data_IF_465343328620
#
_entry.id   IF_465343328620
#
_cell.length_a   1.000
_cell.length_b   1.000
_cell.length_c   1.000
_cell.angle_alpha   90.00
_cell.angle_beta   90.00
_cell.angle_gamma   90.00
#
_symmetry.space_group_name_H-M   'P 1'
#
loop_
_entity.id
_entity.type
_entity.pdbx_description
1 polymer ?
#
# COMPACT_ATOMS: atom_id res chain seq x y z
N UNK A 1 29.59 17.64 0.59
CA UNK A 1 28.46 17.09 0.81
C UNK A 1 27.60 16.87 -0.04
N UNK A 2 27.62 15.49 0.07
CA UNK A 2 26.78 14.73 -1.09
C UNK A 2 25.20 14.94 -1.17
N UNK A 3 24.81 15.50 -1.42
CA UNK A 3 22.97 15.81 -1.87
C UNK A 3 22.77 14.55 -3.02
N UNK A 4 23.02 13.04 -2.64
CA UNK A 4 22.44 12.30 -3.72
C UNK A 4 20.64 11.72 -3.21
N UNK A 5 19.89 11.90 -3.89
CA UNK A 5 18.87 11.80 -3.53
C UNK A 5 18.22 10.50 -3.61
N UNK A 6 17.84 9.81 -2.79
CA UNK A 6 17.25 8.07 -2.73
C UNK A 6 17.09 7.79 -3.82
N UNK A 7 17.28 8.33 -5.01
CA UNK A 7 16.60 7.40 -5.87
C UNK A 7 16.81 6.28 -5.83
N UNK A 8 16.43 5.12 -4.82
CA UNK A 8 16.36 3.75 -5.10
C UNK A 8 15.67 3.59 -6.93
N UNK A 9 16.93 3.17 -7.80
CA UNK A 9 16.98 2.86 -8.99
C UNK A 9 15.64 1.50 -8.77
N UNK A 10 14.58 1.41 -9.24
CA UNK A 10 13.73 0.81 -8.73
C UNK A 10 14.00 -0.45 -9.98
N UNK A 11 15.19 -1.19 -10.55
CA UNK A 11 15.00 -1.88 -11.43
C UNK A 11 14.40 -3.21 -11.20
N UNK A 12 13.81 -3.40 -10.22
CA UNK A 12 12.76 -4.75 -10.55
C UNK A 12 11.31 -4.65 -11.35
N UNK A 13 11.61 -5.29 -12.43
CA UNK A 13 10.89 -5.70 -13.43
C UNK A 13 9.42 -5.23 -13.18
N UNK A 14 8.92 -6.07 -11.81
CA UNK A 14 8.10 -6.05 -11.14
C UNK A 14 7.18 -5.08 -10.46
N UNK A 15 8.11 -3.84 -10.18
CA UNK A 15 7.48 -2.38 -9.67
C UNK A 15 7.48 -1.66 -11.10
N UNK A 16 8.16 -1.75 -12.11
CA UNK A 16 8.03 -0.82 -13.22
C UNK A 16 6.29 -1.51 -13.98
N UNK A 17 6.23 -2.69 -14.01
CA UNK A 17 4.97 -3.52 -14.38
C UNK A 17 3.83 -2.80 -13.04
N UNK A 18 3.96 -2.03 -12.43
CA UNK A 18 3.20 -1.53 -11.40
C UNK A 18 2.63 -0.74 -11.75
N UNK A 19 3.74 0.22 -12.15
CA UNK A 19 3.60 1.59 -12.57
C UNK A 19 2.19 1.91 -14.12
N UNK A 20 2.78 0.75 -14.74
CA UNK A 20 1.69 0.66 -16.34
C UNK A 20 0.55 -0.16 -15.81
N UNK A 21 0.12 -0.22 -14.59
CA UNK A 21 -1.16 -0.94 -13.71
C UNK A 21 -2.48 0.09 -13.72
N UNK A 22 -3.15 0.00 -14.93
CA UNK A 22 -4.39 0.95 -15.13
C UNK A 22 -5.84 0.08 -14.66
N UNK A 23 -5.92 -1.79 -14.16
CA UNK A 23 -7.00 -1.75 -13.53
C UNK A 23 -6.55 -2.75 -12.35
N UNK A 24 -7.23 -2.88 -11.33
CA UNK A 24 -7.27 -4.48 -10.01
C UNK A 24 -7.01 -5.63 -10.60
N UNK A 25 -7.47 -6.06 -12.29
CA UNK A 25 -7.31 -7.25 -12.50
C UNK A 25 -5.76 -7.09 -12.94
N UNK A 26 -4.87 -6.05 -13.30
CA UNK A 26 -3.55 -6.04 -13.83
C UNK A 26 -2.71 -6.32 -12.85
N UNK A 27 -3.19 -5.37 -11.37
CA UNK A 27 -2.83 -5.38 -10.27
C UNK A 27 -2.43 -6.91 -9.81
N UNK A 28 -3.95 -7.33 -10.05
CA UNK A 28 -4.16 -8.76 -8.90
C UNK A 28 -2.63 -9.54 -9.46
N UNK A 29 -2.97 -9.46 -11.04
CA UNK A 29 -1.87 -10.67 -11.91
C UNK A 29 -0.06 -10.10 -11.04
N UNK A 30 0.06 -8.51 -11.48
CA UNK A 30 1.43 -8.50 -10.89
C UNK A 30 1.41 -8.75 -9.46
N UNK A 31 0.40 -8.66 -8.14
CA UNK A 31 0.96 -9.06 -7.05
C UNK A 31 0.97 -10.59 -7.24
N UNK A 32 0.41 -11.47 -7.87
CA UNK A 32 0.47 -12.89 -7.56
C UNK A 32 2.00 -13.22 -8.33
N UNK A 33 2.54 -12.66 -9.31
CA UNK A 33 3.82 -12.66 -9.55
C UNK A 33 4.67 -12.08 -8.47
N UNK A 34 4.27 -10.98 -7.88
CA UNK A 34 5.54 -10.71 -7.01
C UNK A 34 5.03 -12.26 -5.32
N UNK A 35 4.25 -12.54 -5.25
CA UNK A 35 3.90 -13.88 -4.00
C UNK A 35 4.29 -15.06 -4.78
N UNK A 36 4.84 -15.44 -5.98
CA UNK A 36 5.60 -16.49 -6.17
C UNK A 36 6.99 -15.98 -6.17
N UNK A 37 7.35 -14.91 -6.01
CA UNK A 37 8.80 -14.56 -6.26
C UNK A 37 9.49 -14.20 -4.50
N UNK A 38 8.43 -14.21 -3.89
CA UNK A 38 8.46 -13.73 -1.96
C UNK A 38 8.67 -12.31 -2.20
N UNK A 39 8.26 -11.73 -2.96
CA UNK A 39 9.04 -10.27 -3.11
C UNK A 39 7.71 -9.03 -1.84
N UNK A 40 6.57 -9.84 -1.85
CA UNK A 40 5.38 -9.37 -1.62
C UNK A 40 5.70 -8.81 -0.18
N UNK A 41 6.24 -9.80 0.39
CA UNK A 41 6.90 -9.96 1.94
C UNK A 41 7.41 -8.73 2.65
N UNK A 42 8.00 -7.58 1.43
CA UNK A 42 8.76 -6.52 1.15
C UNK A 42 7.31 -5.15 2.12
N UNK A 43 7.88 -4.68 2.98
CA UNK A 43 6.61 -3.22 2.81
C UNK A 43 6.54 -2.21 2.06
N UNK A 44 8.29 -2.45 0.75
CA UNK A 44 8.34 -1.66 -0.20
C UNK A 44 7.24 -2.13 -1.31
N UNK A 45 7.29 -3.53 -2.14
CA UNK A 45 6.24 -3.35 -3.10
C UNK A 45 4.72 -3.37 -2.50
N UNK A 46 4.52 -3.96 -1.12
CA UNK A 46 3.44 -4.01 -0.43
C UNK A 46 2.44 -2.78 -0.27
N UNK A 47 3.15 -1.44 0.02
CA UNK A 47 3.02 -0.08 -0.21
C UNK A 47 2.63 0.67 -0.96
N UNK A 48 3.02 -0.43 -2.33
CA UNK A 48 3.33 0.11 -3.70
C UNK A 48 2.19 -0.29 -4.24
N UNK A 49 1.27 -1.63 -3.80
CA UNK A 49 -0.13 -2.40 -4.16
C UNK A 49 -0.61 -1.30 -3.29
N UNK A 50 -0.72 -1.09 -2.15
CA UNK A 50 -2.20 -0.42 -1.19
C UNK A 50 -1.68 0.74 -1.96
N UNK A 51 -0.95 2.02 -2.31
CA UNK A 51 -0.97 3.04 -2.95
C UNK A 51 -2.20 2.90 -4.18
N UNK A 52 -2.16 2.08 -5.15
CA UNK A 52 -2.96 2.11 -5.82
C UNK A 52 -4.48 1.58 -6.00
N UNK A 53 -4.47 0.53 -4.55
CA UNK A 53 -5.54 0.52 -4.19
C UNK A 53 -6.85 1.78 -3.45
N UNK A 54 -5.48 2.28 -2.84
CA UNK A 54 -6.21 3.45 -2.17
C UNK A 54 -6.57 4.81 -2.98
N UNK A 55 -5.19 4.82 -3.87
CA UNK A 55 -5.07 6.42 -4.46
C UNK A 55 -5.87 5.98 -6.05
N UNK A 56 -5.91 5.07 -6.70
CA UNK A 56 -5.76 4.81 -8.09
C UNK A 56 -7.66 5.10 -8.27
N UNK A 57 -8.34 5.51 -9.14
CA UNK A 57 -9.75 5.96 -9.78
C UNK A 57 -10.22 4.51 -9.81
N UNK A 58 -9.06 2.94 -10.46
CA UNK A 58 -9.52 2.06 -10.79
C UNK A 58 -9.55 0.95 -9.45
N UNK A 59 -9.24 1.94 -7.89
CA UNK A 59 -8.73 1.16 -6.81
C UNK A 59 -9.67 0.85 -6.58
N UNK A 60 -9.73 -0.23 -5.30
CA UNK A 60 -10.45 -1.10 -4.67
C UNK A 60 -9.81 -1.00 -3.41
N UNK A 61 -10.97 0.39 -2.41
CA UNK A 61 -10.12 0.30 -0.67
C UNK A 61 -10.82 -0.89 -0.05
N UNK A 62 -11.43 -1.82 -0.35
CA UNK A 62 -11.90 -2.71 0.45
C UNK A 62 -10.42 -3.85 0.37
N UNK A 63 -9.64 -4.06 -1.11
CA UNK A 63 -8.37 -4.58 -0.63
C UNK A 63 -7.64 -3.87 -0.45
N UNK A 64 -6.80 -2.35 -0.36
CA UNK A 64 -6.85 -1.78 0.16
C UNK A 64 -6.14 -1.80 1.47
N UNK A 65 -7.65 -2.13 2.22
CA UNK A 65 -7.57 -2.11 4.12
C UNK A 65 -7.22 -4.20 4.03
N UNK A 66 -7.45 -4.89 3.15
CA UNK A 66 -7.29 -6.19 3.86
C UNK A 66 -5.65 -6.20 3.55
N UNK A 67 -5.21 -5.60 2.28
CA UNK A 67 -3.90 -5.26 2.38
C UNK A 67 -2.99 -5.05 3.64
N UNK A 68 -3.74 -3.67 3.94
CA UNK A 68 -2.91 -2.97 4.70
C UNK A 68 -3.49 -3.40 6.81
N UNK A 69 -4.32 -4.83 6.69
CA UNK A 69 -3.98 -5.56 8.11
C UNK A 69 -3.74 -6.59 8.10
N UNK A 70 -2.66 -6.68 7.24
CA UNK A 70 -1.90 -7.67 6.98
C UNK A 70 0.01 -7.39 6.92
N UNK A 71 0.19 -5.94 7.14
CA UNK A 71 0.88 -5.70 7.49
C UNK A 71 1.19 -5.42 8.67
N UNK A 72 2.44 -5.90 9.30
CA UNK A 72 2.74 -6.18 10.97
C UNK A 72 3.43 -4.68 11.34
N UNK A 73 4.16 -3.71 10.05
CA UNK A 73 4.79 -2.40 10.88
C UNK A 73 4.46 -1.45 9.62
N UNK A 74 3.03 -1.02 9.59
CA UNK A 74 3.12 0.06 8.32
C UNK A 74 3.86 1.32 8.58
N UNK A 75 4.71 2.14 7.59
CA UNK A 75 5.39 3.08 7.68
C UNK A 75 4.73 4.46 7.45
N UNK A 76 5.07 5.72 7.84
CA UNK A 76 4.38 6.86 7.45
C UNK A 76 3.95 6.81 6.27
N UNK A 77 4.13 6.74 5.61
CA UNK A 77 4.14 6.25 3.49
C UNK A 77 2.73 5.72 3.53
N UNK A 78 2.27 4.38 4.21
CA UNK A 78 1.13 3.75 3.92
C UNK A 78 0.08 4.52 4.31
N UNK A 79 0.62 4.76 5.95
CA UNK A 79 -0.40 5.83 6.66
C UNK A 79 -0.94 6.37 5.62
N UNK A 80 -0.27 7.67 5.50
CA UNK A 80 -0.63 8.89 4.91
C UNK A 80 -1.23 8.38 3.30
N UNK A 81 -1.45 7.30 3.17
CA UNK A 81 -2.36 6.52 2.01
C UNK A 81 -3.42 6.08 2.05
N UNK A 82 -3.07 5.50 3.15
CA UNK A 82 -4.70 4.58 3.82
C UNK A 82 -5.72 6.09 3.87
N UNK A 83 -4.96 7.01 4.34
CA UNK A 83 -6.17 8.19 5.19
C UNK A 83 -6.30 8.93 3.54
N UNK A 84 -5.86 9.14 2.75
CA UNK A 84 -6.14 9.74 1.92
C UNK A 84 -7.41 9.15 0.93
N UNK A 85 -6.84 7.84 1.06
CA UNK A 85 -7.79 6.97 0.44
C UNK A 85 -9.29 6.74 0.76
N UNK A 86 -9.43 6.31 2.18
CA UNK A 86 -10.65 7.02 3.06
C UNK A 86 -11.30 8.47 3.13
N UNK A 87 -10.60 9.52 2.92
CA UNK A 87 -11.02 10.36 2.14
C UNK A 87 -11.74 10.66 0.95
N UNK A 88 -11.23 10.13 0.19
CA UNK A 88 -11.70 9.83 -0.94
C UNK A 88 -12.60 8.80 -1.85
N UNK A 89 -12.72 7.73 -0.86
CA UNK A 89 -14.40 6.82 -0.73
C UNK A 89 -15.33 7.03 0.00
N UNK A 90 -15.54 8.21 0.46
CA UNK A 90 -16.67 8.53 1.26
C UNK A 90 -16.93 7.50 2.58
N UNK A 91 -15.97 6.24 3.04
CA UNK A 91 -15.80 5.66 3.94
C UNK A 91 -16.51 6.33 5.41
N UNK A 92 -17.44 6.63 5.60
CA UNK A 92 -17.76 7.80 6.84
C UNK A 92 -16.91 6.92 8.35
N UNK A 93 -17.13 7.39 9.49
CA UNK A 93 -15.83 7.38 9.83
C UNK A 93 -15.29 6.34 11.20
N UNK A 94 -15.89 5.14 10.68
CA UNK A 94 -15.72 3.88 11.07
C UNK A 94 -14.21 3.33 10.94
N UNK A 95 -13.82 3.80 9.62
CA UNK A 95 -12.06 3.40 9.74
C UNK A 95 -11.18 4.66 11.15
N UNK A 96 -11.97 5.63 11.30
CA UNK A 96 -11.23 5.50 12.75
C UNK A 96 -10.66 5.02 14.06
N UNK A 97 -11.74 3.55 13.56
CA UNK A 97 -11.72 2.71 14.77
C UNK A 97 -10.83 2.17 14.47
N UNK A 98 -10.17 1.53 13.35
CA UNK A 98 -9.58 1.03 12.57
C UNK A 98 -7.74 1.77 13.04
N UNK A 99 -7.81 3.46 13.22
CA UNK A 99 -6.88 3.60 13.29
C UNK A 99 -6.37 4.47 14.75
N UNK A 100 -7.28 4.00 15.58
CA UNK A 100 -7.21 4.33 17.10
C UNK A 100 -6.05 3.00 17.39
N UNK A 101 -4.86 3.55 17.77
CA UNK A 101 -4.93 2.16 18.86
C UNK A 101 -5.15 2.30 20.05
N UNK A 102 -5.63 0.66 20.25
CA UNK A 102 -5.98 0.93 21.86
C UNK A 102 -4.85 1.12 22.53
N UNK A 103 -4.35 2.39 22.60
CA UNK A 103 -3.36 3.20 23.43
C UNK A 103 -3.74 2.38 25.26
N UNK A 104 -4.06 1.99 25.44
CA UNK A 104 -3.91 0.98 26.52
C UNK A 104 -3.26 -0.38 26.71
N UNK A 105 -2.47 -0.12 27.23
CA UNK A 105 -1.83 -1.89 27.62
C UNK A 105 -0.85 -2.31 26.97
N UNK A 106 0.69 -1.73 27.21
CA UNK A 106 1.51 -2.72 27.03
C UNK A 106 3.08 -1.49 28.11
N UNK A 107 2.81 -2.16 29.51
CA UNK A 107 3.65 -1.18 30.47
C UNK A 107 4.73 -0.94 29.66
#
# INVERSE_FOLDING_TARGET
>A
MDLSPANTIITHPVLLAMESCTSMLQLKQTQAHMTKNALIAHTFPASRVLAFCAISESGDMSHAHLLFSQLQNPNTYIWNTMIRGCSRAETGPNWLLVFLPNGSERC
#
